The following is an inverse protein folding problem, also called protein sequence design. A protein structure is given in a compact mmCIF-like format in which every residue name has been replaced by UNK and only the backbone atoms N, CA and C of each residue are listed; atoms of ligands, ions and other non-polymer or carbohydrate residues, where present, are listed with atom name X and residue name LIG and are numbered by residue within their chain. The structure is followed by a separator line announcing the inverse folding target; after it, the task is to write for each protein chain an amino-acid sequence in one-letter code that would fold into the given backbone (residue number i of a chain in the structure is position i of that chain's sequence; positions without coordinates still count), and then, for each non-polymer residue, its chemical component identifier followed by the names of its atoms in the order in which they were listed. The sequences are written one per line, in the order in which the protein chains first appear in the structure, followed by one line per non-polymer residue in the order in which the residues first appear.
data_IF_564065918051
#
_entry.id   IF_564065918051
#
_cell.length_a   1.000
_cell.length_b   1.000
_cell.length_c   1.000
_cell.angle_alpha   90.00
_cell.angle_beta   90.00
_cell.angle_gamma   90.00
#
_symmetry.space_group_name_H-M   'P 1'
#
loop_
_entity.id
_entity.type
_entity.pdbx_description
1 polymer ?
#
# COMPACT_ATOMS: atom_id res chain seq x y z
N UNK A 1 -16.58 -7.64 -2.65
CA UNK A 1 -16.17 -8.85 -1.81
C UNK A 1 -16.09 -9.89 -2.79
N UNK A 2 -16.82 -11.04 -3.69
CA UNK A 2 -16.76 -11.96 -4.60
C UNK A 2 -15.32 -11.95 -5.25
N UNK A 3 -14.62 -11.05 -5.71
CA UNK A 3 -13.27 -10.89 -6.03
C UNK A 3 -12.20 -11.13 -5.09
N UNK A 4 -12.14 -9.87 -3.99
CA UNK A 4 -10.79 -10.88 -2.81
C UNK A 4 -11.61 -12.34 -2.33
N UNK A 5 -12.85 -12.55 -2.06
CA UNK A 5 -12.64 -13.44 -1.89
C UNK A 5 -11.89 -15.18 -3.03
N UNK A 6 -11.81 -14.94 -3.95
CA UNK A 6 -11.25 -15.51 -5.30
C UNK A 6 -9.92 -15.21 -4.82
N UNK A 7 -9.26 -14.23 -4.92
CA UNK A 7 -7.39 -14.06 -4.42
C UNK A 7 -7.38 -14.58 -3.35
N UNK A 8 -8.26 -14.98 -2.15
CA UNK A 8 -7.99 -15.54 -1.17
C UNK A 8 -7.46 -17.02 -1.41
N UNK A 9 -9.26 -17.80 -1.63
CA UNK A 9 -9.12 -18.98 -1.91
C UNK A 9 -8.21 -19.67 -3.00
N UNK A 10 -7.64 -18.82 -4.07
CA UNK A 10 -7.08 -19.24 -5.08
C UNK A 10 -6.69 -18.87 -6.45
N UNK A 11 -6.23 -18.71 -7.07
CA UNK A 11 -6.16 -18.93 -8.63
C UNK A 11 -5.27 -19.86 -8.70
N UNK A 12 -5.78 -20.41 -10.41
CA UNK A 12 -4.96 -21.24 -10.90
C UNK A 12 -3.49 -20.14 -11.86
N UNK A 13 -2.74 -20.85 -11.04
CA UNK A 13 -0.98 -20.49 -11.48
C UNK A 13 -0.35 -21.64 -12.17
N UNK A 14 -0.23 -21.90 -13.44
CA UNK A 14 0.37 -22.99 -13.88
C UNK A 14 0.03 -24.27 -13.44
N UNK A 15 -1.22 -24.44 -13.54
CA UNK A 15 -1.83 -25.62 -12.61
C UNK A 15 -1.95 -25.94 -10.96
N UNK A 16 -1.18 -24.69 -10.25
CA UNK A 16 -1.27 -24.85 -9.31
C UNK A 16 -2.40 -23.86 -8.57
N UNK A 17 -3.20 -24.04 -7.67
CA UNK A 17 -4.38 -23.07 -6.99
C UNK A 17 -3.42 -22.32 -5.81
N UNK A 18 -3.06 -20.91 -5.81
CA UNK A 18 -2.51 -20.22 -5.47
C UNK A 18 -3.55 -19.20 -4.35
N UNK A 19 -3.19 -19.10 -3.37
CA UNK A 19 -4.13 -17.79 -2.67
C UNK A 19 -2.95 -16.63 -2.90
N UNK A 20 -3.38 -15.58 -3.18
CA UNK A 20 -2.78 -14.65 -3.62
C UNK A 20 -2.30 -13.31 -2.52
N UNK A 21 -3.63 -13.25 -1.72
CA UNK A 21 -3.84 -12.46 -0.88
C UNK A 21 -4.41 -13.09 0.64
N UNK A 22 -3.63 -12.41 1.98
CA UNK A 22 -4.43 -12.85 3.16
C UNK A 22 -6.16 -12.87 3.52
N UNK A 23 -6.38 -13.58 4.63
CA UNK A 23 -8.27 -13.25 4.39
C UNK A 23 -8.50 -12.05 4.30
N UNK A 24 -9.71 -11.71 3.43
CA UNK A 24 -9.94 -10.87 3.15
C UNK A 24 -10.84 -9.70 4.16
N UNK A 25 -10.49 -10.24 5.70
CA UNK A 25 -11.40 -9.38 6.55
C UNK A 25 -10.34 -8.06 6.86
N UNK A 26 -11.34 -7.11 6.92
CA UNK A 26 -10.75 -5.75 6.86
C UNK A 26 -10.57 -4.78 8.88
N UNK A 27 -10.76 -5.81 9.33
CA UNK A 27 -10.49 -5.71 11.13
C UNK A 27 -9.29 -5.74 11.87
N UNK A 28 -8.26 -5.99 10.85
CA UNK A 28 -6.95 -6.30 11.65
C UNK A 28 -6.29 -4.87 10.34
N UNK A 29 -5.18 -4.78 11.75
CA UNK A 29 -4.07 -3.76 10.44
C UNK A 29 -2.37 -4.30 10.71
N UNK A 30 -2.31 -5.36 11.57
CA UNK A 30 -0.77 -5.70 12.01
C UNK A 30 -0.83 -6.68 10.64
N UNK A 31 0.82 -6.20 10.49
CA UNK A 31 1.11 -7.14 9.58
C UNK A 31 2.43 -8.23 10.36
N UNK A 32 2.36 -9.48 10.15
CA UNK A 32 3.37 -10.42 10.78
C UNK A 32 4.81 -9.77 10.68
N UNK A 33 5.58 -9.81 11.85
CA UNK A 33 6.85 -9.99 11.65
C UNK A 33 7.91 -10.19 10.53
N UNK A 34 7.48 -11.46 10.16
CA UNK A 34 7.98 -12.14 8.93
C UNK A 34 7.83 -11.74 7.50
N UNK A 35 6.74 -11.32 7.48
CA UNK A 35 6.21 -10.54 6.25
C UNK A 35 6.71 -9.11 6.19
N UNK A 36 6.92 -8.21 7.48
CA UNK A 36 7.30 -7.08 7.33
C UNK A 36 9.20 -6.96 7.04
N UNK A 37 9.66 -8.45 7.41
CA UNK A 37 11.01 -8.54 6.81
C UNK A 37 11.15 -8.45 5.66
N UNK A 38 10.03 -9.67 5.19
CA UNK A 38 9.96 -10.07 3.45
C UNK A 38 10.03 -8.44 2.78
N UNK A 39 8.70 -7.76 3.37
CA UNK A 39 9.11 -6.30 2.57
C UNK A 39 9.97 -5.51 2.58
N UNK A 40 10.65 -5.31 3.78
CA UNK A 40 11.56 -4.35 3.61
C UNK A 40 12.93 -5.08 2.56
N UNK A 41 13.21 -6.58 2.64
CA UNK A 41 13.80 -7.29 1.60
C UNK A 41 13.69 -6.93 0.38
N UNK A 42 12.25 -6.92 -0.22
CA UNK A 42 12.17 -6.65 -1.56
C UNK A 42 12.40 -4.75 -2.01
N UNK A 43 12.02 -4.06 -1.00
CA UNK A 43 11.85 -3.05 -1.20
C UNK A 43 13.50 -2.64 -1.36
N UNK A 44 14.31 -2.62 -0.58
CA UNK A 44 16.10 -2.86 -0.15
C UNK A 44 16.09 -3.45 -1.84
N UNK A 45 16.13 -4.16 -2.13
CA UNK A 45 16.45 -5.27 -3.35
C UNK A 45 15.81 -4.29 -5.04
N UNK A 46 14.45 -4.14 -4.94
CA UNK A 46 14.34 -3.42 -5.92
C UNK A 46 14.18 -1.81 -6.03
N UNK A 47 13.99 -0.78 -5.24
CA UNK A 47 14.11 0.48 -4.96
C UNK A 47 15.44 0.74 -3.99
N UNK A 48 15.84 -0.03 -3.42
CA UNK A 48 17.59 1.05 -2.94
C UNK A 48 17.01 1.10 -1.15
N UNK A 49 18.25 1.45 -0.50
CA UNK A 49 17.94 1.57 0.96
C UNK A 49 17.14 2.97 1.18
N UNK A 50 17.56 4.12 0.55
CA UNK A 50 16.57 5.19 0.30
C UNK A 50 15.32 5.22 0.97
N UNK A 51 14.67 4.38 0.21
CA UNK A 51 13.10 4.01 0.09
C UNK A 51 12.80 3.58 1.82
N UNK A 52 13.87 3.04 2.37
CA UNK A 52 13.58 2.30 3.73
C UNK A 52 13.56 3.23 4.54
N UNK A 53 12.74 2.92 5.56
CA UNK A 53 12.53 3.93 7.08
C UNK A 53 13.73 2.77 7.63
N UNK A 54 14.34 3.31 8.51
CA UNK A 54 14.97 3.28 9.81
C UNK A 54 14.92 2.14 10.68
N UNK A 55 13.07 1.89 11.00
CA UNK A 55 12.50 0.81 11.49
C UNK A 55 11.62 0.25 10.77
N UNK A 56 10.91 -0.92 11.57
CA UNK A 56 9.66 -0.82 10.51
C UNK A 56 8.53 -0.24 11.19
N UNK A 57 7.47 -0.09 9.95
CA UNK A 57 6.33 0.65 10.61
C UNK A 57 4.88 -0.06 10.83
N UNK A 58 4.62 0.23 12.43
CA UNK A 58 3.67 -0.38 13.01
C UNK A 58 2.40 0.45 12.76
N UNK A 59 1.30 -0.17 12.48
CA UNK A 59 -0.07 0.57 12.59
C UNK A 59 -0.99 0.31 13.33
N UNK A 60 -0.71 -0.89 14.64
CA UNK A 60 -1.24 -1.38 15.69
C UNK A 60 -1.99 -0.25 16.57
N UNK A 61 -2.90 0.71 16.27
CA UNK A 61 -3.57 1.61 16.95
C UNK A 61 -3.84 0.82 18.32
N UNK A 62 -4.24 1.84 19.23
CA UNK A 62 -4.30 1.48 20.80
C UNK A 62 -5.58 0.52 20.76
N UNK A 63 -4.51 -0.59 21.06
CA UNK A 63 -5.85 -1.93 21.54
C UNK A 63 -6.70 -1.68 22.76
N UNK A 64 -8.32 -1.91 21.89
CA UNK A 64 -9.13 -1.81 22.80
C UNK A 64 -8.83 -2.67 23.98
N UNK A 65 -8.89 -2.51 25.32
CA UNK A 65 -8.70 -3.71 26.18
C UNK A 65 -9.47 -5.13 26.48
N UNK A 66 -10.50 -5.12 25.18
CA UNK A 66 -10.97 -6.32 25.08
C UNK A 66 -11.36 -7.03 23.51
N UNK A 67 -10.45 -5.86 22.86
CA UNK A 67 -10.28 -6.77 21.24
C UNK A 67 -9.60 -7.98 21.30
N UNK A 68 -10.51 -9.01 20.74
CA UNK A 68 -9.98 -10.20 20.09
C UNK A 68 -9.32 -10.20 19.57
N UNK A 69 -7.59 -11.21 19.18
CA UNK A 69 -7.17 -10.51 17.91
C UNK A 69 -7.52 -10.76 16.85
N UNK A 70 -7.31 -9.61 16.57
CA UNK A 70 -7.71 -9.73 15.33
C UNK A 70 -7.23 -9.97 14.28
N UNK A 71 -7.61 -10.73 13.15
CA UNK A 71 -6.86 -10.90 11.82
C UNK A 71 -5.81 -10.02 11.54
N UNK A 72 -4.87 -10.64 10.93
CA UNK A 72 -4.03 -10.32 10.10
C UNK A 72 -4.44 -9.06 8.82
N UNK A 73 -3.52 -8.03 8.57
CA UNK A 73 -4.41 -7.02 7.70
C UNK A 73 -4.25 -7.54 6.54
N UNK A 74 -4.93 -7.26 5.15
CA UNK A 74 -4.83 -7.79 3.78
C UNK A 74 -3.70 -7.46 3.27
N UNK A 75 -2.89 -8.50 3.09
CA UNK A 75 -2.09 -8.09 2.11
C UNK A 75 -1.22 -8.95 1.18
N UNK A 76 -0.23 -9.35 0.29
CA UNK A 76 -0.24 -9.85 -0.46
C UNK A 76 0.41 -11.57 0.26
N UNK A 77 0.12 -12.75 -0.08
CA UNK A 77 1.17 -13.80 0.40
C UNK A 77 2.77 -13.83 0.22
N UNK A 78 2.50 -13.37 -0.96
CA UNK A 78 4.27 -13.49 -1.23
C UNK A 78 4.26 -12.69 -2.34
N UNK A 79 5.01 -11.03 -1.75
CA UNK A 79 5.11 -9.95 -2.36
C UNK A 79 6.23 -10.31 -3.56
N UNK A 80 7.37 -10.88 -3.85
CA UNK A 80 7.80 -11.25 -4.92
C UNK A 80 7.16 -11.53 -5.93
N UNK A 81 5.91 -12.00 -6.02
CA UNK A 81 4.66 -12.15 -7.10
C UNK A 81 3.85 -10.84 -7.35
N UNK A 82 4.73 -9.85 -8.38
CA UNK A 82 4.59 -8.46 -8.83
C UNK A 82 3.22 -8.82 -9.67
N UNK A 83 2.29 -7.51 -9.61
CA UNK A 83 0.98 -7.79 -10.24
C UNK A 83 1.23 -7.93 -11.49
N UNK A 84 2.43 -7.27 -11.94
CA UNK A 84 2.26 -7.41 -13.87
C UNK A 84 2.68 -8.54 -14.18
N UNK A 85 3.42 -10.04 -13.74
CA UNK A 85 3.87 -11.13 -13.47
C UNK A 85 1.99 -11.66 -13.56
N UNK A 86 1.45 -11.71 -12.39
CA UNK A 86 -0.02 -12.11 -12.07
C UNK A 86 -1.01 -11.67 -12.96
N UNK A 87 -0.64 -10.41 -13.87
CA UNK A 87 -1.73 -10.19 -14.59
C UNK A 87 -2.41 -10.92 -16.03
N UNK A 88 -1.66 -11.94 -16.62
CA UNK A 88 -1.88 -13.06 -17.29
C UNK A 88 -2.79 -14.50 -16.81
N UNK A 89 -2.60 -14.18 -15.35
CA UNK A 89 -3.66 -15.11 -14.64
C UNK A 89 -4.78 -14.53 -13.88
N UNK A 90 -4.84 -13.26 -14.21
CA UNK A 90 -5.77 -12.21 -13.51
C UNK A 90 -7.10 -11.79 -14.59
N UNK A 91 -7.98 -11.93 -13.85
CA UNK A 91 -9.68 -10.78 -14.84
C UNK A 91 -8.71 -9.49 -14.33
N UNK A 92 -9.35 -8.37 -15.26
CA UNK A 92 -9.18 -7.05 -14.97
C UNK A 92 -9.38 -6.63 -13.91
N UNK A 93 -10.63 -7.02 -12.99
CA UNK A 93 -10.48 -6.46 -12.09
C UNK A 93 -9.95 -7.47 -10.64
N UNK A 94 -9.62 -8.15 -10.56
CA UNK A 94 -9.11 -9.09 -9.84
C UNK A 94 -7.23 -8.72 -9.82
N UNK A 95 -7.03 -8.42 -11.21
CA UNK A 95 -5.52 -7.37 -11.37
C UNK A 95 -5.60 -6.14 -10.62
N UNK A 96 -6.73 -5.39 -10.74
CA UNK A 96 -6.87 -4.57 -10.36
C UNK A 96 -6.71 -4.47 -8.56
N UNK A 97 -7.76 -4.82 -8.04
CA UNK A 97 -7.46 -5.22 -6.33
C UNK A 97 -6.09 -5.81 -6.40
N UNK A 98 -5.98 -6.37 -6.44
CA UNK A 98 -4.82 -7.11 -6.44
C UNK A 98 -3.36 -6.53 -6.34
N UNK A 99 -2.99 -5.61 -7.40
CA UNK A 99 -2.02 -4.18 -7.72
C UNK A 99 -2.57 -3.35 -6.45
N UNK A 100 -3.34 -3.11 -6.07
CA UNK A 100 -3.62 -2.05 -5.21
C UNK A 100 -3.36 -2.82 -3.61
N UNK A 101 -3.92 -4.22 -3.44
CA UNK A 101 -3.07 -4.62 -2.09
C UNK A 101 -2.02 -4.58 -2.35
N UNK A 102 -1.29 -5.24 -3.39
CA UNK A 102 0.23 -4.99 -3.45
C UNK A 102 1.04 -3.71 -3.09
N UNK A 103 0.53 -2.77 -3.93
CA UNK A 103 1.07 -1.21 -3.34
C UNK A 103 1.05 -0.83 -1.87
N UNK A 104 -0.49 -0.54 -1.67
CA UNK A 104 -0.93 -0.55 -0.11
C UNK A 104 0.16 -1.20 0.32
N UNK A 105 0.03 -2.66 0.39
CA UNK A 105 1.19 -3.10 1.74
C UNK A 105 2.59 -3.21 1.41
N UNK A 106 3.03 -2.64 0.03
CA UNK A 106 4.85 -2.19 0.09
C UNK A 106 4.89 -1.12 0.41
N UNK A 107 4.03 0.10 0.18
CA UNK A 107 4.23 1.46 0.33
C UNK A 107 3.84 1.77 2.11
N UNK A 108 3.23 0.68 2.78
CA UNK A 108 3.28 0.84 4.35
C UNK A 108 4.60 0.49 5.10
N UNK A 109 5.42 -0.27 4.18
CA UNK A 109 6.87 0.05 4.80
C UNK A 109 7.75 0.30 4.14
N UNK A 110 7.55 1.70 3.31
CA UNK A 110 8.06 2.69 2.72
C UNK A 110 8.48 4.07 3.31
N UNK A 111 9.39 4.43 3.33
CA UNK A 111 9.59 5.70 3.46
C UNK A 111 8.72 6.81 3.05
N UNK A 112 7.94 7.87 3.94
CA UNK A 112 7.28 9.00 3.59
C UNK A 112 7.86 9.36 2.26
N UNK A 113 7.00 10.07 1.49
CA UNK A 113 7.10 10.79 0.39
C UNK A 113 7.80 12.17 0.45
N UNK A 114 8.53 13.20 0.16
CA UNK A 114 8.97 13.96 0.68
C UNK A 114 8.43 15.07 -0.61
N UNK A 115 7.57 16.19 -0.05
CA UNK A 115 7.62 16.92 -0.95
C UNK A 115 8.24 18.44 -1.03
N UNK A 116 8.16 18.90 -2.09
CA UNK A 116 8.84 20.33 -1.57
C UNK A 116 7.07 21.39 -2.15
N UNK A 117 6.55 22.01 -1.29
CA UNK A 117 5.63 22.99 -1.54
C UNK A 117 5.93 24.15 -2.12
N UNK A 118 5.71 24.85 -2.89
CA UNK A 118 6.05 26.16 -3.31
C UNK A 118 4.78 26.85 -3.68
N UNK A 119 3.93 27.85 -2.84
CA UNK A 119 3.01 28.85 -2.12
C UNK A 119 3.28 30.18 -3.31
N UNK A 120 2.88 29.96 -4.15
CA UNK A 120 2.50 31.92 -5.15
C UNK A 120 1.67 32.56 -4.04
N UNK A 121 2.01 33.41 -3.49
CA UNK A 121 0.89 34.32 -3.18
C UNK A 121 1.08 35.77 -4.10
N UNK A 122 -0.22 35.90 -4.82
CA UNK A 122 -0.18 37.55 -5.45
C UNK A 122 -1.08 38.78 -4.95
N UNK A 123 -0.42 39.81 -4.55
CA UNK A 123 -0.75 40.61 -3.91
C UNK A 123 -1.06 41.92 -4.92
N UNK A 124 -1.93 42.87 -4.68
CA UNK A 124 -1.89 43.97 -5.46
C UNK A 124 -0.80 44.70 -4.87
N UNK A 125 -0.97 46.19 -5.03
CA UNK A 125 -0.33 47.46 -4.84
C UNK A 125 -0.77 47.88 -3.21
N UNK A 126 -2.19 47.53 -2.76
CA UNK A 126 -2.33 47.68 -2.11
C UNK A 126 -3.00 46.81 -0.61
N UNK A 127 -1.99 46.07 -1.15
CA UNK A 127 -1.86 44.65 0.08
C UNK A 127 -3.08 43.94 -0.13
N UNK A 128 -4.09 43.74 -1.09
CA UNK A 128 -5.25 42.87 -1.44
C UNK A 128 -5.05 41.65 -1.92
N UNK A 129 -4.97 40.51 -1.35
CA UNK A 129 -4.45 39.25 -1.81
C UNK A 129 -5.74 38.77 -2.96
N UNK A 130 -4.84 38.82 -3.88
CA UNK A 130 -5.74 38.68 -5.13
C UNK A 130 -5.59 36.62 -5.49
N UNK A 131 -4.40 36.26 -5.41
CA UNK A 131 -4.41 34.75 -5.61
C UNK A 131 -3.37 33.88 -4.97
N UNK A 132 -3.96 33.03 -4.37
CA UNK A 132 -2.90 32.27 -3.82
C UNK A 132 -3.53 30.45 -4.44
N UNK A 133 -2.30 29.82 -5.27
CA UNK A 133 -2.34 28.79 -6.07
C UNK A 133 -1.19 27.97 -5.22
N UNK A 134 -2.06 26.53 -4.76
CA UNK A 134 -1.18 25.32 -4.36
C UNK A 134 -0.52 24.86 -5.56
N UNK A 135 0.70 24.43 -5.15
CA UNK A 135 2.10 23.48 -6.66
C UNK A 135 0.91 22.62 -7.20
N UNK A 136 1.44 22.49 -8.66
CA UNK A 136 0.92 20.95 -9.18
C UNK A 136 0.83 19.87 -8.44
N UNK A 137 2.19 19.96 -7.44
CA UNK A 137 2.23 18.45 -6.98
C UNK A 137 1.40 18.56 -5.88
N UNK A 138 -0.01 19.03 -5.38
CA UNK A 138 -0.97 19.60 -4.21
C UNK A 138 -2.06 19.20 -4.83
N UNK A 139 -2.34 18.98 -6.34
CA UNK A 139 -3.44 18.58 -6.86
C UNK A 139 -3.49 17.00 -7.42
N UNK A 140 -1.92 16.24 -7.00
CA UNK A 140 -1.99 14.96 -7.31
C UNK A 140 -2.42 13.75 -6.59
N UNK A 141 -2.88 14.42 -5.40
CA UNK A 141 -3.76 13.37 -4.11
C UNK A 141 -4.30 12.85 -4.16
N UNK A 142 -5.30 12.22 -5.49
CA UNK A 142 -6.17 11.77 -5.67
C UNK A 142 -6.29 10.37 -5.76
#
# INVERSE_FOLDING_TARGET
MQIAQRLYQGIDIDGETVGLITYMRTDGTNISKDAVATFRDFITQNYGETYLPPAPLNYSGKKAKNAQEAHEAIRPTEISRVPEDMKKYLSTDQYKLYNLIWSRSLSSQMESAKFDRKTITIISEDNCLLYTSPSPRDLSTS
#
